data_IF_169257656101
#
_entry.id   IF_169257656101
#
_cell.length_a   1.000
_cell.length_b   1.000
_cell.length_c   1.000
_cell.angle_alpha   90.00
_cell.angle_beta   90.00
_cell.angle_gamma   90.00
#
_symmetry.space_group_name_H-M   'P 1'
#
loop_
_entity.id
_entity.type
_entity.pdbx_description
1 polymer ?
#
# COMPACT_ATOMS: atom_id res chain seq x y z
N UNK A 1 28.55 -19.33 -10.25
CA UNK A 1 28.27 -18.18 -10.25
C UNK A 1 28.33 -17.34 -8.99
N UNK A 2 29.35 -16.13 -8.62
CA UNK A 2 28.63 -15.50 -7.70
C UNK A 2 28.01 -14.03 -7.97
N UNK A 3 27.06 -14.30 -7.39
CA UNK A 3 26.31 -12.39 -7.12
C UNK A 3 26.61 -11.68 -6.98
N UNK A 4 26.80 -10.89 -7.48
CA UNK A 4 27.40 -9.43 -7.19
C UNK A 4 26.64 -8.70 -6.56
N UNK A 5 26.23 -8.01 -5.66
CA UNK A 5 24.81 -7.06 -4.58
C UNK A 5 25.97 -5.35 -4.64
N UNK A 6 25.20 -4.71 -5.18
CA UNK A 6 25.39 -3.27 -5.33
C UNK A 6 24.30 -2.02 -5.06
N UNK A 7 24.61 -1.19 -4.36
CA UNK A 7 23.04 -0.78 -3.90
C UNK A 7 23.14 0.54 -5.52
N UNK A 8 21.65 0.26 -5.83
CA UNK A 8 21.32 0.76 -6.96
C UNK A 8 21.19 2.44 -6.35
N UNK A 9 21.43 3.53 -7.10
CA UNK A 9 21.58 5.38 -6.86
C UNK A 9 19.95 5.82 -6.54
N UNK A 10 20.14 6.22 -5.62
CA UNK A 10 18.48 6.63 -4.89
C UNK A 10 18.68 8.25 -5.08
N UNK A 11 18.49 8.45 -6.52
CA UNK A 11 17.91 9.73 -6.81
C UNK A 11 16.43 10.16 -7.29
N UNK A 12 16.24 11.74 -7.24
CA UNK A 12 15.07 11.82 -7.53
C UNK A 12 14.54 11.89 -8.62
N UNK A 13 13.97 11.52 -9.45
CA UNK A 13 13.19 11.25 -11.05
C UNK A 13 13.12 10.28 -11.70
N UNK A 14 12.83 10.05 -13.17
CA UNK A 14 13.27 8.43 -13.27
C UNK A 14 14.75 8.10 -13.50
N UNK A 15 14.96 6.87 -13.52
CA UNK A 15 15.93 5.82 -13.70
C UNK A 15 17.30 6.71 -14.83
N UNK A 16 18.25 7.01 -14.67
CA UNK A 16 19.27 6.86 -15.72
C UNK A 16 19.47 5.50 -16.69
N UNK A 17 19.62 6.00 -17.90
CA UNK A 17 19.65 4.34 -18.57
C UNK A 17 21.17 3.99 -18.40
N UNK A 18 22.30 5.09 -18.21
CA UNK A 18 23.46 4.31 -17.72
C UNK A 18 23.58 3.88 -16.78
N UNK A 19 23.15 4.27 -15.48
CA UNK A 19 22.80 3.29 -13.73
C UNK A 19 22.46 2.34 -14.30
N UNK A 20 21.06 1.60 -15.15
CA UNK A 20 20.34 0.97 -15.68
C UNK A 20 20.91 -0.08 -16.03
N UNK A 21 21.96 0.36 -16.83
CA UNK A 21 22.90 -0.30 -18.25
C UNK A 21 24.12 -0.91 -17.07
N UNK A 22 24.43 -0.50 -16.03
CA UNK A 22 25.40 -0.96 -15.15
C UNK A 22 25.03 -2.50 -14.39
N UNK A 23 23.99 -2.93 -14.55
CA UNK A 23 23.45 -4.27 -13.89
C UNK A 23 22.51 -5.31 -14.83
N UNK A 24 22.89 -6.37 -14.53
CA UNK A 24 22.32 -7.10 -15.52
C UNK A 24 20.72 -7.61 -14.61
N UNK A 25 20.16 -7.18 -13.55
CA UNK A 25 19.16 -7.19 -12.81
C UNK A 25 18.77 -6.19 -11.96
N UNK A 26 17.92 -5.09 -11.93
CA UNK A 26 17.49 -4.34 -11.20
C UNK A 26 16.55 -4.49 -10.38
N UNK A 27 16.63 -4.68 -8.79
CA UNK A 27 15.90 -4.59 -7.88
C UNK A 27 14.90 -3.39 -7.68
N UNK A 28 14.21 -2.86 -8.29
CA UNK A 28 13.67 -1.37 -8.58
C UNK A 28 12.55 -0.81 -7.14
N UNK A 29 12.48 0.08 -6.78
CA UNK A 29 11.72 0.76 -5.19
C UNK A 29 10.67 1.13 -5.92
N UNK A 30 10.49 2.77 -5.69
CA UNK A 30 9.31 3.82 -6.71
C UNK A 30 9.80 4.63 -7.68
N UNK A 31 11.11 4.43 -8.30
CA UNK A 31 11.62 5.10 -9.13
C UNK A 31 10.69 4.55 -10.47
N UNK A 32 10.92 6.13 -11.30
CA UNK A 32 10.11 5.83 -12.40
C UNK A 32 11.16 5.12 -13.47
N UNK A 33 10.30 4.31 -14.25
CA UNK A 33 11.09 3.53 -15.66
C UNK A 33 10.60 3.96 -16.66
N UNK A 34 10.95 4.73 -17.38
CA UNK A 34 9.91 5.30 -18.81
C UNK A 34 11.13 5.12 -20.00
N UNK A 35 10.57 5.42 -21.39
CA UNK A 35 10.86 5.25 -22.30
C UNK A 35 12.49 5.89 -22.67
N UNK A 36 12.68 7.01 -21.55
CA UNK A 36 14.28 7.17 -21.62
C UNK A 36 15.15 6.34 -20.63
N UNK A 37 14.11 6.01 -19.70
CA UNK A 37 15.30 5.01 -18.44
C UNK A 37 15.69 3.62 -19.34
N UNK A 38 15.52 3.32 -20.44
CA UNK A 38 15.35 2.30 -20.73
C UNK A 38 16.02 2.04 -22.57
N UNK A 39 16.77 3.34 -22.72
CA UNK A 39 16.98 3.79 -24.19
C UNK A 39 18.54 3.36 -24.26
N UNK A 40 18.63 2.59 -25.23
CA UNK A 40 20.24 2.55 -25.37
C UNK A 40 20.89 0.94 -24.34
N UNK A 41 19.93 0.98 -23.34
CA UNK A 41 20.38 -0.21 -22.24
C UNK A 41 20.54 -1.31 -23.27
N UNK A 42 21.64 -2.35 -22.66
CA UNK A 42 21.97 -4.12 -23.41
C UNK A 42 22.04 -4.58 -22.44
N UNK A 43 22.51 -4.16 -21.27
CA UNK A 43 22.87 -4.75 -20.54
C UNK A 43 21.91 -5.92 -19.20
N UNK A 44 20.87 -4.39 -18.47
CA UNK A 44 19.66 -5.06 -17.96
C UNK A 44 18.51 -5.77 -18.50
N UNK A 45 18.70 -6.83 -18.33
CA UNK A 45 17.90 -7.92 -18.92
C UNK A 45 16.38 -8.14 -17.87
N UNK A 46 16.71 -7.73 -16.68
CA UNK A 46 15.05 -7.57 -15.80
C UNK A 46 15.01 -6.48 -15.26
N UNK A 47 13.67 -6.31 -14.31
CA UNK A 47 13.63 -5.26 -13.35
C UNK A 47 12.62 -5.83 -12.38
N UNK A 48 13.01 -6.24 -10.96
CA UNK A 48 12.16 -6.36 -10.41
C UNK A 48 11.37 -5.47 -9.11
N UNK A 49 10.20 -5.05 -9.31
CA UNK A 49 9.79 -4.26 -8.85
C UNK A 49 9.55 -5.01 -7.29
N UNK A 50 10.16 -4.24 -6.21
CA UNK A 50 9.53 -4.31 -4.81
C UNK A 50 8.01 -4.19 -4.45
N UNK A 51 7.39 -4.84 -4.19
CA UNK A 51 5.90 -5.02 -3.98
C UNK A 51 4.78 -5.32 -4.97
N UNK A 52 3.75 -4.66 -4.84
CA UNK A 52 2.48 -5.85 -5.63
C UNK A 52 2.51 -4.58 -7.10
N UNK A 53 2.57 -3.17 -6.43
CA UNK A 53 2.65 -2.40 -7.73
C UNK A 53 3.52 -1.91 -8.55
N UNK A 54 3.59 -1.86 -9.68
CA UNK A 54 4.07 -1.65 -10.95
C UNK A 54 3.73 -0.03 -11.83
N UNK A 55 3.14 0.66 -11.22
CA UNK A 55 2.47 2.30 -11.95
C UNK A 55 3.26 3.09 -12.49
N UNK A 56 4.69 2.67 -11.41
CA UNK A 56 5.98 3.62 -11.65
C UNK A 56 7.11 2.91 -13.10
N UNK A 57 6.30 1.75 -13.53
CA UNK A 57 7.53 1.58 -14.73
C UNK A 57 6.25 1.28 -15.65
N UNK A 58 6.70 1.77 -17.16
CA UNK A 58 6.22 1.24 -18.64
C UNK A 58 6.53 0.34 -18.97
N UNK A 59 5.38 -0.67 -18.85
CA UNK A 59 5.64 -2.21 -19.23
C UNK A 59 5.62 -2.17 -20.80
N UNK A 60 5.13 -1.41 -21.56
CA UNK A 60 4.84 -1.37 -23.06
C UNK A 60 6.70 -1.05 -23.57
N UNK A 61 7.15 0.05 -22.77
CA UNK A 61 8.56 -0.01 -23.20
C UNK A 61 9.63 -0.55 -22.65
N UNK A 62 9.81 -1.79 -21.43
CA UNK A 62 10.21 -2.11 -20.90
C UNK A 62 10.22 -3.77 -21.77
N UNK A 63 8.79 -3.99 -22.42
CA UNK A 63 8.84 -5.29 -23.47
C UNK A 63 9.32 -4.90 -24.71
N UNK A 64 9.16 -3.57 -25.17
CA UNK A 64 10.15 -3.33 -26.46
C UNK A 64 11.66 -3.28 -26.73
N UNK A 65 12.15 -2.92 -25.32
CA UNK A 65 13.68 -3.17 -24.84
C UNK A 65 14.03 -4.18 -24.82
N UNK A 66 13.13 -5.70 -24.33
CA UNK A 66 13.37 -6.63 -24.04
C UNK A 66 13.64 -7.01 -22.59
N UNK A 67 13.03 -5.74 -21.58
CA UNK A 67 13.75 -6.11 -20.78
C UNK A 67 12.30 -6.71 -19.88
N UNK A 68 12.60 -8.24 -18.52
CA UNK A 68 11.29 -8.58 -18.35
C UNK A 68 11.44 -7.74 -16.79
N UNK A 69 9.82 -7.47 -16.74
CA UNK A 69 9.06 -7.32 -15.48
C UNK A 69 8.51 -8.07 -14.17
N UNK A 70 8.86 -7.60 -13.23
CA UNK A 70 8.50 -8.94 -12.23
C UNK A 70 8.23 -8.31 -10.78
N UNK A 71 7.31 -8.86 -10.16
CA UNK A 71 6.68 -8.16 -9.14
C UNK A 71 6.98 -8.79 -7.82
N UNK A 72 7.12 -8.74 -6.27
CA UNK A 72 7.27 -9.64 -5.37
C UNK A 72 5.78 -9.26 -4.22
N UNK A 73 4.41 -9.65 -4.93
CA UNK A 73 3.71 -9.29 -4.19
C UNK A 73 3.44 -9.98 -3.00
N UNK A 74 4.12 -10.86 -2.50
CA UNK A 74 3.78 -11.08 -0.95
C UNK A 74 5.36 -10.52 -0.06
N UNK A 75 6.22 -9.92 -0.40
CA UNK A 75 7.15 -9.50 0.25
C UNK A 75 6.67 -8.43 1.28
N UNK A 76 5.84 -7.41 1.09
CA UNK A 76 5.43 -6.27 1.77
C UNK A 76 3.82 -6.53 2.07
N UNK A 77 3.35 -7.54 2.46
CA UNK A 77 1.37 -7.64 2.67
C UNK A 77 1.32 -7.47 4.43
N UNK A 78 2.84 -8.30 5.03
CA UNK A 78 2.61 -8.13 6.02
C UNK A 78 2.73 -6.29 6.72
N UNK A 79 3.80 -6.27 6.08
CA UNK A 79 4.06 -4.40 6.24
C UNK A 79 3.18 -3.17 6.48
N UNK A 80 2.79 -3.69 4.71
CA UNK A 80 1.42 -2.46 4.25
C UNK A 80 0.13 -2.64 5.16
N UNK A 81 -0.17 -4.05 5.95
CA UNK A 81 -1.74 -4.40 6.63
C UNK A 81 -0.94 -3.62 8.55
N UNK A 82 0.27 -3.52 8.50
CA UNK A 82 0.50 -2.99 10.25
C UNK A 82 0.31 -1.97 9.91
N UNK A 83 1.17 -0.94 8.77
CA UNK A 83 1.57 0.24 8.60
C UNK A 83 -0.40 1.23 8.85
N UNK A 84 -1.39 0.17 7.50
CA UNK A 84 -2.73 0.63 7.92
C UNK A 84 -3.16 0.29 8.99
N UNK A 85 -3.28 -0.69 9.83
CA UNK A 85 -3.35 -0.61 11.50
C UNK A 85 -2.94 0.71 11.91
N UNK A 86 -1.82 0.97 11.61
CA UNK A 86 -0.92 1.75 12.70
C UNK A 86 -1.63 3.32 12.30
N UNK A 87 -1.97 3.81 11.32
CA UNK A 87 -2.72 5.23 10.94
C UNK A 87 -4.12 4.71 11.91
N UNK A 88 -4.59 3.37 11.30
CA UNK A 88 -6.42 3.46 12.01
C UNK A 88 -6.01 3.66 13.68
N UNK A 89 -5.07 3.39 14.58
CA UNK A 89 -5.06 3.48 15.73
C UNK A 89 -4.53 4.69 15.98
N UNK A 90 -3.84 5.53 15.08
CA UNK A 90 -3.46 7.23 15.62
C UNK A 90 -4.57 7.66 15.05
N UNK A 91 -5.12 7.51 14.17
CA UNK A 91 -6.72 8.18 14.32
C UNK A 91 -7.68 8.30 15.43
N UNK A 92 -7.73 6.65 15.54
CA UNK A 92 -8.89 6.60 16.75
C UNK A 92 -8.31 7.61 17.59
N UNK A 93 -7.25 7.11 18.07
CA UNK A 93 -7.31 7.67 19.51
C UNK A 93 -6.31 9.58 19.84
N UNK A 94 -6.07 9.94 18.51
CA UNK A 94 -6.31 10.97 18.09
C UNK A 94 -4.61 11.44 18.52
N UNK A 95 -3.65 10.53 18.18
CA UNK A 95 -1.95 10.16 18.62
C UNK A 95 -1.65 11.64 18.20
N UNK A 96 -1.13 11.93 17.18
CA UNK A 96 -0.63 13.06 16.47
C UNK A 96 -0.99 14.48 17.34
N UNK A 97 -2.46 14.29 17.43
CA UNK A 97 -2.54 15.51 18.52
C UNK A 97 -2.16 15.62 20.08
N UNK A 98 -2.56 15.00 19.84
CA UNK A 98 -2.05 14.44 21.92
C UNK A 98 -0.55 14.51 21.48
N UNK A 99 0.07 14.12 20.84
CA UNK A 99 1.62 14.20 20.99
C UNK A 99 1.94 15.64 21.44
N UNK A 100 1.50 16.48 20.34
CA UNK A 100 1.62 17.71 20.12
C UNK A 100 1.60 18.49 20.92
N UNK A 101 0.21 18.36 21.77
CA UNK A 101 -0.03 19.03 22.99
C UNK A 101 0.74 18.33 24.53
N UNK A 102 1.85 17.17 24.68
CA UNK A 102 2.39 16.92 25.21
C UNK A 102 3.83 17.70 24.75
N UNK A 103 3.94 17.89 23.89
CA UNK A 103 5.57 18.52 23.38
C UNK A 103 5.52 20.19 23.78
N UNK A 104 3.94 20.71 23.37
CA UNK A 104 4.26 22.07 24.12
C UNK A 104 3.86 22.12 25.42
N UNK A 105 3.99 21.39 26.50
CA UNK A 105 3.70 21.10 27.79
C UNK A 105 2.34 21.38 28.58
N UNK A 106 1.43 21.57 27.70
CA UNK A 106 0.22 21.12 27.51
C UNK A 106 -0.80 19.79 28.04
N UNK A 107 0.42 18.97 28.38
CA UNK A 107 -0.77 17.85 29.10
C UNK A 107 -1.89 17.51 29.31
N UNK A 108 -2.34 18.24 30.32
CA UNK A 108 -4.05 17.96 31.19
C UNK A 108 -4.94 18.27 30.08
N UNK A 109 -5.14 18.86 28.63
CA UNK A 109 -5.37 19.53 27.92
C UNK A 109 -6.25 17.86 26.89
N UNK A 110 -4.85 17.12 26.91
CA UNK A 110 -4.98 15.70 25.90
C UNK A 110 -6.54 14.84 27.03
N UNK A 111 -6.19 14.92 28.11
CA UNK A 111 -7.45 14.62 28.82
C UNK A 111 -8.93 15.02 28.34
N UNK A 112 -9.12 15.94 28.50
CA UNK A 112 -10.27 16.29 28.24
C UNK A 112 -11.22 15.76 26.93
N UNK A 113 -12.66 15.66 27.73
CA UNK A 113 -13.42 14.79 27.11
C UNK A 113 -13.37 15.34 25.61
N UNK A 114 -13.26 16.17 25.38
CA UNK A 114 -13.39 16.68 23.86
C UNK A 114 -11.93 16.12 22.64
N UNK A 115 -11.28 15.78 23.49
CA UNK A 115 -9.92 15.67 23.03
C UNK A 115 -9.53 14.49 23.26
N UNK A 116 -10.34 13.48 23.90
CA UNK A 116 -10.73 11.87 23.77
C UNK A 116 -10.22 11.36 22.39
N UNK A 117 -10.14 10.48 22.38
CA UNK A 117 -9.97 9.76 20.48
C UNK A 117 -11.36 8.68 21.06
N UNK A 118 -11.73 7.74 19.67
CA UNK A 118 -12.86 7.07 20.13
C UNK A 118 -11.99 5.52 19.98
N UNK A 119 -12.92 5.05 21.12
CA UNK A 119 -12.40 3.41 20.77
C UNK A 119 -12.97 2.53 19.26
N UNK A 120 -12.41 1.38 19.16
CA UNK A 120 -12.40 0.82 17.56
C UNK A 120 -13.69 0.19 17.70
N UNK A 121 -14.19 -0.52 18.96
CA UNK A 121 -15.39 -1.55 19.15
C UNK A 121 -16.73 -1.02 18.55
N UNK A 122 -17.20 -1.49 18.23
CA UNK A 122 -18.31 -1.17 17.56
C UNK A 122 -18.75 -0.17 16.18
N UNK A 123 -16.98 -0.14 15.80
CA UNK A 123 -16.87 1.11 14.58
C UNK A 123 -16.93 0.03 13.47
N UNK A 124 -17.37 1.02 12.17
CA UNK A 124 -17.36 0.09 10.99
C UNK A 124 -15.92 0.37 10.22
N UNK A 125 -15.45 -0.61 9.63
CA UNK A 125 -14.19 -0.43 8.50
C UNK A 125 -14.55 -0.66 7.24
N UNK A 126 -14.14 0.12 6.41
CA UNK A 126 -14.58 0.25 4.66
C UNK A 126 -13.21 -0.35 4.00
N UNK A 127 -13.17 -1.46 3.56
CA UNK A 127 -11.83 -2.18 2.68
C UNK A 127 -12.17 -1.41 1.11
N UNK A 128 -11.70 -0.80 0.34
CA UNK A 128 -11.78 -0.58 -1.06
C UNK A 128 -10.69 -1.11 -1.69
N UNK A 129 -11.01 -2.61 -1.99
CA UNK A 129 -10.41 -3.52 -2.25
C UNK A 129 -9.74 -4.90 -1.25
N UNK A 130 -10.21 -5.73 -1.56
CA UNK A 130 -9.67 -7.07 0.00
C UNK A 130 -8.96 -8.07 -0.52
N UNK A 131 -8.25 -7.29 -0.95
CA UNK A 131 -6.70 -8.71 -1.61
C UNK A 131 -5.63 -9.27 -0.86
N UNK A 132 -4.61 -9.12 -1.03
CA UNK A 132 -3.92 -10.01 0.41
C UNK A 132 -3.10 -8.97 1.12
N UNK A 133 -3.17 -7.85 1.22
CA UNK A 133 -3.11 -6.53 2.18
C UNK A 133 -4.36 -6.49 2.72
N UNK A 134 -5.84 -6.35 2.16
CA UNK A 134 -7.17 -6.41 2.79
C UNK A 134 -6.92 -7.47 4.18
N UNK A 135 -7.03 -8.89 3.29
CA UNK A 135 -6.74 -9.90 4.59
C UNK A 135 -5.85 -9.94 5.61
N UNK A 136 -4.96 -9.56 5.11
CA UNK A 136 -3.95 -9.50 6.53
C UNK A 136 -4.45 -8.32 7.37
N UNK A 137 -4.77 -7.20 7.07
CA UNK A 137 -5.10 -6.31 8.05
C UNK A 137 -6.45 -7.52 8.60
N UNK A 138 -7.45 -7.39 8.10
CA UNK A 138 -8.55 -8.31 8.62
C UNK A 138 -7.91 -8.98 9.46
N UNK A 139 -6.66 -9.92 9.46
CA UNK A 139 -6.94 -10.71 11.13
C UNK A 139 -5.85 -10.24 11.31
N UNK A 140 -5.23 -8.86 11.32
CA UNK A 140 -4.41 -8.00 12.25
C UNK A 140 -5.66 -6.93 13.26
N UNK A 141 -6.80 -6.97 12.65
CA UNK A 141 -7.99 -5.65 13.29
C UNK A 141 -9.35 -6.54 13.73
N UNK A 142 -9.58 -7.96 13.57
CA UNK A 142 -10.39 -8.51 13.65
C UNK A 142 -10.42 -8.73 15.15
N UNK A 143 -9.55 -8.51 16.12
CA UNK A 143 -10.14 -8.42 17.35
C UNK A 143 -10.69 -7.68 18.46
N UNK A 144 -10.57 -6.47 17.27
CA UNK A 144 -11.17 -4.90 17.90
C UNK A 144 -12.53 -4.71 17.72
N UNK A 145 -13.67 -6.08 17.51
CA UNK A 145 -15.00 -6.21 17.68
C UNK A 145 -15.51 -4.81 16.60
N UNK A 146 -14.53 -4.90 15.00
CA UNK A 146 -15.49 -4.25 14.56
C UNK A 146 -16.17 -4.63 13.75
N UNK A 147 -16.98 -3.60 12.82
CA UNK A 147 -17.72 -4.05 11.46
C UNK A 147 -16.89 -4.10 10.64
N UNK A 148 -16.83 -5.43 9.64
CA UNK A 148 -16.46 -5.12 8.23
C UNK A 148 -16.90 -4.92 6.91
N UNK A 149 -16.91 -3.50 5.69
CA UNK A 149 -17.40 -3.53 4.69
C UNK A 149 -16.70 -3.60 3.82
N UNK A 150 -17.00 -4.62 2.73
CA UNK A 150 -16.07 -4.39 1.32
C UNK A 150 -16.34 -4.59 0.43
N UNK A 151 -15.86 -3.65 -0.72
CA UNK A 151 -16.15 -3.20 -1.84
C UNK A 151 -14.82 -3.99 -2.34
N UNK A 152 -15.19 -4.87 -3.45
CA UNK A 152 -14.16 -5.48 -4.23
C UNK A 152 -15.13 -5.93 -5.44
N UNK A 153 -14.90 -5.79 -6.51
CA UNK A 153 -15.78 -6.29 -7.40
C UNK A 153 -14.70 -7.57 -7.86
N UNK A 154 -13.73 -8.17 -7.61
CA UNK A 154 -12.68 -9.40 -8.08
C UNK A 154 -12.97 -10.31 -6.47
N UNK A 155 -13.52 -10.07 -5.56
CA UNK A 155 -13.57 -10.95 -5.06
C UNK A 155 -14.66 -11.94 -4.51
N UNK A 156 -14.23 -13.05 -4.67
CA UNK A 156 -14.91 -14.00 -5.00
C UNK A 156 -16.23 -14.74 -4.02
N UNK A 157 -16.96 -15.24 -3.95
CA UNK A 157 -17.94 -16.34 -2.86
C UNK A 157 -17.57 -16.71 -1.99
N UNK A 158 -16.54 -17.67 -2.04
CA UNK A 158 -15.68 -18.57 -1.24
C UNK A 158 -14.55 -18.19 -0.29
N UNK A 159 -14.19 -16.92 -0.85
CA UNK A 159 -13.21 -16.33 -0.23
C UNK A 159 -13.70 -15.62 0.55
N UNK A 160 -14.77 -14.78 0.05
CA UNK A 160 -15.90 -13.68 1.22
C UNK A 160 -16.13 -14.63 2.37
N UNK A 161 -16.72 -15.74 2.34
CA UNK A 161 -17.07 -17.11 3.36
C UNK A 161 -16.53 -17.28 4.08
N UNK A 162 -14.87 -16.86 3.91
CA UNK A 162 -14.27 -17.60 5.21
C UNK A 162 -13.83 -16.04 6.26
N UNK A 163 -14.23 -14.90 5.51
CA UNK A 163 -14.24 -13.48 6.98
C UNK A 163 -15.65 -13.00 7.06
N UNK A 164 -15.59 -12.52 8.16
CA UNK A 164 -16.77 -12.09 8.86
C UNK A 164 -16.87 -10.69 7.99
N UNK A 165 -17.28 -10.70 7.05
CA UNK A 165 -17.44 -8.72 6.15
C UNK A 165 -18.33 -9.31 5.17
N UNK A 166 -18.93 -7.97 5.14
CA UNK A 166 -20.46 -7.64 4.48
C UNK A 166 -19.87 -6.90 2.61
N UNK A 167 -20.64 -7.00 2.12
CA UNK A 167 -20.02 -6.95 1.00
C UNK A 167 -21.03 -6.06 0.32
N UNK A 168 -20.66 -4.43 -0.23
CA UNK A 168 -21.11 -3.65 -0.15
C UNK A 168 -20.36 -2.57 -1.84
N UNK A 169 -21.30 -2.25 -2.41
CA UNK A 169 -20.98 -0.70 -3.30
C UNK A 169 -20.49 0.19 -2.63
N UNK A 170 -19.36 1.15 -3.28
CA UNK A 170 -18.96 1.89 -3.16
C UNK A 170 -19.40 3.04 -2.30
N UNK A 171 -20.89 3.69 -2.98
CA UNK A 171 -21.70 4.85 -2.21
C UNK A 171 -21.72 4.24 -0.73
N UNK A 172 -22.54 2.86 -0.17
CA UNK A 172 -23.00 2.34 1.07
C UNK A 172 -21.46 2.17 1.56
N UNK A 173 -20.04 1.39 1.19
CA UNK A 173 -19.22 1.73 1.79
C UNK A 173 -18.62 2.87 2.52
N UNK A 174 -18.48 4.18 1.82
CA UNK A 174 -18.31 5.52 2.01
C UNK A 174 -19.43 6.14 2.82
N UNK A 175 -20.40 5.57 3.09
CA UNK A 175 -21.67 5.96 4.03
C UNK A 175 -21.72 5.83 4.87
N UNK A 176 -20.92 4.09 5.47
CA UNK A 176 -21.43 3.78 6.71
C UNK A 176 -19.87 3.24 7.18
N UNK A 177 -19.68 3.55 6.68
CA UNK A 177 -17.77 3.66 7.33
C UNK A 177 -17.51 4.43 8.12
N UNK A 178 -16.80 4.37 8.98
CA UNK A 178 -16.10 5.53 10.44
C UNK A 178 -14.59 5.50 9.85
N UNK A 179 -13.91 4.52 9.29
CA UNK A 179 -12.52 4.42 8.55
C UNK A 179 -12.47 3.88 7.26
N UNK A 180 -12.05 4.01 6.42
CA UNK A 180 -11.86 3.63 5.08
C UNK A 180 -10.67 3.31 4.78
N UNK A 181 -10.17 2.25 4.07
CA UNK A 181 -8.97 1.91 3.57
C UNK A 181 -8.74 1.61 2.12
N UNK A 182 -8.03 2.23 1.55
CA UNK A 182 -7.61 2.02 -0.07
C UNK A 182 -6.08 1.55 -0.37
N UNK A 183 -7.07 0.36 -0.53
CA UNK A 183 -6.28 -1.41 -1.11
C UNK A 183 -6.21 -1.67 -2.56
N UNK A 184 -7.03 -1.15 -3.41
CA UNK A 184 -7.15 -1.41 -4.69
C UNK A 184 -6.09 -0.98 -5.45
N UNK A 185 -5.37 -1.65 -6.48
CA UNK A 185 -4.27 -0.77 -7.30
C UNK A 185 -4.88 -0.02 -7.99
N UNK A 186 -3.91 1.46 -7.94
CA UNK A 186 -3.95 2.64 -8.84
C UNK A 186 -4.07 2.35 -10.57
N UNK A 187 -5.12 2.44 -11.18
CA UNK A 187 -5.94 2.58 -12.59
C UNK A 187 -6.12 3.33 -12.81
N UNK A 188 -6.53 3.07 -14.47
CA UNK A 188 -7.41 4.34 -15.06
C UNK A 188 -9.53 4.13 -14.32
N UNK A 189 -9.79 2.80 -13.86
CA UNK A 189 -10.79 2.59 -13.58
C UNK A 189 -11.13 2.84 -11.82
N UNK A 190 -9.88 3.08 -11.37
CA UNK A 190 -9.45 3.54 -9.87
C UNK A 190 -9.17 4.74 -9.48
N UNK A 191 -9.02 5.69 -10.48
CA UNK A 191 -8.05 7.20 -10.76
C UNK A 191 -9.36 7.97 -10.69
N UNK A 192 -9.62 8.49 -9.06
CA UNK A 192 -10.66 9.55 -9.01
C UNK A 192 -11.87 9.33 -9.14
#
# INVERSE_FOLDING_TARGET
PAVEIAPFPVDAGPVDPKILDEFDVVLAGGRRVTRESVAGVERCSAIVRFGAGFDTVDLDVCTDAGIIVATTPGSVRRSMATAALTHILALSTRLFFKSRLVYNGRWGEGSMLANVGTGLSGKTIGYLGFGNIGRDLYALISPFDMRHLVCDPYLDEATAGQYDIERVDLPALLSQSDFVVVLCPLGEETRH
#
